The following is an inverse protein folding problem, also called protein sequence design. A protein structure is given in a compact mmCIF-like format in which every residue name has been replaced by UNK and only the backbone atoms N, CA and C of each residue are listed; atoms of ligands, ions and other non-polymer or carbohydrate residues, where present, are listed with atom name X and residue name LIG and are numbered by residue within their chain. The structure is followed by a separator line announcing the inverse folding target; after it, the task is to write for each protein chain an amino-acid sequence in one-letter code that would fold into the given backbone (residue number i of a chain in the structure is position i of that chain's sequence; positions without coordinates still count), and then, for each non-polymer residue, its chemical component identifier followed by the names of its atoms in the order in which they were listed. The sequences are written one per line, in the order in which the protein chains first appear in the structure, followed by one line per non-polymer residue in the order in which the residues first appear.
data_IF_439117479796
#
_entry.id   IF_439117479796
#
_cell.length_a   1.000
_cell.length_b   1.000
_cell.length_c   1.000
_cell.angle_alpha   90.00
_cell.angle_beta   90.00
_cell.angle_gamma   90.00
#
_symmetry.space_group_name_H-M   'P 1'
#
loop_
_entity.id
_entity.type
_entity.pdbx_description
1 polymer ?
#
# COMPACT_ATOMS: atom_id res chain seq x y z
N UNK A 1 -6.28 -27.62 34.04
CA UNK A 1 -5.26 -26.80 32.85
C UNK A 1 -6.29 -25.66 32.82
N UNK A 2 -5.44 -24.23 33.28
CA UNK A 2 -6.67 -23.06 32.96
C UNK A 2 -6.08 -22.91 30.98
N UNK A 3 -7.24 -22.49 30.75
CA UNK A 3 -7.20 -21.85 29.16
C UNK A 3 -7.17 -20.66 29.62
N UNK A 4 -6.08 -20.76 29.06
CA UNK A 4 -5.29 -19.35 28.20
C UNK A 4 -5.97 -19.10 26.78
N UNK A 5 -6.75 -18.21 26.89
CA UNK A 5 -7.63 -17.64 26.08
C UNK A 5 -6.18 -16.81 24.85
N UNK A 6 -6.48 -17.31 23.96
CA UNK A 6 -5.38 -15.89 22.97
C UNK A 6 -6.32 -14.47 22.91
N UNK A 7 -5.45 -13.67 22.88
CA UNK A 7 -6.31 -12.06 23.08
C UNK A 7 -6.38 -12.22 21.18
N UNK A 8 -7.93 -11.79 20.94
CA UNK A 8 -8.63 -11.40 20.17
C UNK A 8 -7.64 -10.25 19.60
N UNK A 9 -7.17 -10.29 18.45
CA UNK A 9 -6.48 -8.94 18.18
C UNK A 9 -7.92 -8.25 17.59
N UNK A 10 -7.72 -6.95 17.60
CA UNK A 10 -8.79 -5.92 17.25
C UNK A 10 -8.85 -6.28 15.75
N UNK A 11 -10.49 -6.25 14.85
CA UNK A 11 -10.18 -6.67 13.63
C UNK A 11 -9.99 -5.61 12.79
N UNK A 12 -10.00 -4.67 13.15
CA UNK A 12 -8.95 -3.38 13.00
C UNK A 12 -7.58 -3.53 12.97
N UNK A 13 -6.66 -3.73 13.77
CA UNK A 13 -5.36 -4.31 13.80
C UNK A 13 -4.79 -5.60 13.03
N UNK A 14 -5.72 -6.60 12.56
CA UNK A 14 -5.87 -7.18 11.36
C UNK A 14 -5.02 -7.72 10.09
N UNK A 15 -5.35 -5.97 9.94
CA UNK A 15 -4.55 -5.68 8.34
C UNK A 15 -2.84 -4.58 8.71
N UNK A 16 -2.81 -4.72 7.29
CA UNK A 16 -1.44 -4.50 7.10
C UNK A 16 -1.19 -2.88 6.93
N UNK A 17 -1.89 -2.46 8.04
CA UNK A 17 -1.99 -0.61 7.88
C UNK A 17 -3.05 -0.53 6.69
N UNK A 18 -3.20 0.92 6.55
CA UNK A 18 -4.58 1.22 5.28
C UNK A 18 -3.68 0.99 3.96
N UNK A 19 -4.52 1.01 3.22
CA UNK A 19 -4.43 1.07 1.73
C UNK A 19 -2.88 2.36 1.14
N UNK A 20 -1.90 2.12 0.32
CA UNK A 20 -1.24 2.96 0.23
C UNK A 20 -1.15 2.94 -1.46
N UNK A 21 -0.18 3.77 -1.93
CA UNK A 21 -0.12 4.24 -3.16
C UNK A 21 1.20 3.43 -4.06
N UNK A 22 1.60 2.40 -2.67
CA UNK A 22 2.59 2.00 -3.78
C UNK A 22 2.24 0.66 -4.43
N UNK A 23 2.45 0.82 -5.74
CA UNK A 23 2.18 -0.39 -6.56
C UNK A 23 3.06 -0.87 -7.72
N UNK A 24 3.44 -2.26 -7.84
CA UNK A 24 4.02 -3.32 -8.03
C UNK A 24 4.24 -2.96 -9.64
N UNK A 25 3.37 -2.49 -10.37
CA UNK A 25 3.54 -2.20 -11.99
C UNK A 25 4.00 -0.76 -12.42
N UNK A 26 3.98 0.10 -11.68
CA UNK A 26 4.73 1.35 -11.53
C UNK A 26 5.71 1.06 -11.16
N UNK A 27 6.48 0.68 -9.85
CA UNK A 27 7.36 0.33 -9.69
C UNK A 27 8.61 -0.77 -10.66
N UNK A 28 7.96 -1.52 -11.45
CA UNK A 28 8.40 -2.14 -12.30
C UNK A 28 8.93 -1.02 -13.91
N UNK A 29 7.96 -0.42 -13.76
CA UNK A 29 7.83 1.00 -14.69
C UNK A 29 8.63 1.86 -14.84
N UNK A 30 8.95 2.29 -13.72
CA UNK A 30 9.30 3.85 -13.22
C UNK A 30 10.65 3.61 -12.57
N UNK A 31 10.39 2.31 -11.60
CA UNK A 31 11.93 2.26 -10.78
C UNK A 31 11.64 2.86 -9.51
N UNK A 32 13.28 3.28 -9.45
CA UNK A 32 13.70 3.68 -7.75
C UNK A 32 13.16 5.65 -7.84
N UNK A 33 12.51 6.11 -8.49
CA UNK A 33 12.08 7.28 -8.93
C UNK A 33 10.91 7.23 -8.30
N UNK A 34 9.56 6.52 -8.74
CA UNK A 34 8.32 5.86 -7.87
C UNK A 34 8.53 5.64 -6.90
N UNK A 35 9.61 4.83 -6.28
CA UNK A 35 9.44 4.30 -5.10
C UNK A 35 9.79 4.91 -4.09
N UNK A 36 10.54 6.01 -4.60
CA UNK A 36 10.96 6.95 -3.64
C UNK A 36 9.79 8.03 -3.37
N UNK A 37 9.16 8.44 -4.83
CA UNK A 37 8.00 9.55 -4.32
C UNK A 37 7.10 8.66 -3.69
N UNK A 38 6.46 7.89 -4.00
CA UNK A 38 5.54 6.95 -3.05
C UNK A 38 5.65 6.60 -2.02
N UNK A 39 7.30 6.36 -1.17
CA UNK A 39 7.00 6.25 0.05
C UNK A 39 7.50 7.25 0.76
N UNK A 40 7.93 8.93 0.05
CA UNK A 40 7.73 10.19 0.79
C UNK A 40 6.49 10.82 1.11
N UNK A 41 5.47 10.31 -0.10
CA UNK A 41 4.09 10.80 0.37
C UNK A 41 3.38 9.58 1.31
N UNK A 42 3.91 8.57 1.36
CA UNK A 42 3.15 7.46 2.50
C UNK A 42 3.95 8.04 3.50
N UNK A 43 5.19 8.39 4.10
CA UNK A 43 5.69 8.91 5.50
C UNK A 43 5.14 10.61 5.87
N UNK A 44 5.01 11.38 4.71
CA UNK A 44 4.17 12.26 5.04
C UNK A 44 2.97 12.40 5.55
N UNK A 45 1.99 11.31 4.91
CA UNK A 45 0.91 10.93 5.40
C UNK A 45 0.63 10.56 6.60
N UNK A 46 1.42 9.64 7.04
CA UNK A 46 1.54 9.18 8.26
C UNK A 46 2.16 10.14 9.84
N UNK A 47 2.72 10.90 9.41
CA UNK A 47 3.35 12.25 10.01
C UNK A 47 1.71 13.09 10.48
N UNK A 48 1.00 13.54 9.34
CA UNK A 48 -0.14 13.95 9.54
C UNK A 48 -1.46 13.01 10.72
N UNK A 49 -1.06 11.59 10.54
CA UNK A 49 -1.99 10.77 11.48
C UNK A 49 -1.07 10.82 13.10
N UNK A 50 -0.26 10.90 13.02
CA UNK A 50 0.69 11.57 14.27
C UNK A 50 0.88 12.24 14.98
N UNK A 51 0.51 13.50 14.15
CA UNK A 51 0.24 14.69 14.58
C UNK A 51 -1.53 15.20 15.01
N UNK A 52 -2.10 14.39 14.48
CA UNK A 52 -3.35 14.16 14.83
C UNK A 52 -3.81 13.80 16.00
N UNK A 53 -3.09 12.18 15.84
CA UNK A 53 -2.89 11.85 17.44
C UNK A 53 -2.46 11.98 19.02
N UNK A 54 -1.85 13.27 18.41
CA UNK A 54 -0.90 13.91 19.29
C UNK A 54 -2.01 15.43 19.96
N UNK A 55 -2.88 15.63 18.88
CA UNK A 55 -3.19 16.89 18.95
C UNK A 55 -4.53 16.83 20.35
N UNK A 56 -4.68 15.57 21.04
CA UNK A 56 -5.69 14.91 21.97
C UNK A 56 -4.83 15.74 23.24
N UNK A 57 -3.54 16.44 22.82
CA UNK A 57 -3.11 17.46 24.14
C UNK A 57 -1.86 17.94 23.33
N UNK A 58 -1.24 17.61 22.78
CA UNK A 58 -0.01 17.59 22.30
C UNK A 58 0.25 18.32 20.45
N UNK A 59 0.52 19.66 20.80
CA UNK A 59 0.32 20.59 19.50
C UNK A 59 2.31 20.87 18.59
N UNK A 60 2.48 19.57 18.04
CA UNK A 60 3.15 19.39 17.17
C UNK A 60 3.70 20.80 16.43
N UNK A 61 2.14 21.47 16.15
CA UNK A 61 2.43 22.50 15.56
C UNK A 61 2.61 22.74 14.04
N UNK A 62 2.63 22.00 13.40
CA UNK A 62 2.85 21.54 12.02
C UNK A 62 1.32 22.71 11.33
N UNK A 63 1.90 23.36 10.11
CA UNK A 63 0.95 24.05 9.89
C UNK A 63 0.04 23.25 8.97
N UNK A 64 -1.20 23.99 8.29
CA UNK A 64 -2.18 23.19 7.34
C UNK A 64 -1.27 22.97 6.29
N UNK A 65 -2.23 21.79 5.65
CA UNK A 65 -1.55 21.27 4.48
C UNK A 65 0.00 21.41 4.50
N UNK A 66 1.29 21.03 5.36
CA UNK A 66 2.71 21.21 5.15
C UNK A 66 2.58 19.78 4.61
N UNK A 67 2.00 18.14 4.43
CA UNK A 67 1.83 17.28 3.88
C UNK A 67 1.76 17.69 2.43
N UNK A 68 1.04 18.54 1.41
CA UNK A 68 1.09 18.78 0.42
C UNK A 68 1.80 19.85 -0.39
N UNK A 69 2.45 20.60 0.75
CA UNK A 69 3.77 21.51 0.62
C UNK A 69 4.75 21.00 0.52
N UNK A 70 5.17 20.25 1.65
CA UNK A 70 6.29 18.99 1.60
C UNK A 70 6.28 17.95 0.48
N UNK A 71 4.85 17.64 0.30
CA UNK A 71 4.97 16.74 -0.93
C UNK A 71 5.86 17.26 -2.60
N UNK A 72 5.05 18.37 -2.78
CA UNK A 72 5.08 19.41 -3.63
C UNK A 72 6.75 20.06 -3.61
N UNK A 73 7.59 20.50 -3.11
CA UNK A 73 8.74 20.48 -2.80
C UNK A 73 10.01 19.51 -2.73
N UNK A 74 9.62 17.99 -2.64
CA UNK A 74 10.19 17.09 -2.56
C UNK A 74 10.12 16.60 -3.97
N UNK A 75 9.09 16.31 -4.92
CA UNK A 75 8.43 16.19 -6.10
C UNK A 75 9.44 16.64 -7.23
N UNK A 76 9.28 18.52 -6.98
CA UNK A 76 9.97 19.51 -7.38
C UNK A 76 11.27 19.43 -7.86
N UNK A 77 12.19 18.81 -6.35
CA UNK A 77 13.63 18.50 -5.87
C UNK A 77 13.84 17.08 -6.83
N UNK A 78 12.86 16.10 -6.62
CA UNK A 78 13.32 14.86 -7.23
C UNK A 78 13.24 14.54 -8.60
N UNK A 79 12.52 15.23 -9.10
CA UNK A 79 11.80 15.06 -10.88
C UNK A 79 12.71 15.90 -11.46
N UNK A 80 12.72 15.40 -12.76
CA UNK A 80 13.21 16.76 -14.13
C UNK A 80 11.73 16.75 -14.86
N UNK A 81 11.39 17.92 -14.72
CA UNK A 81 9.93 18.52 -15.18
C UNK A 81 9.87 18.65 -16.59
N UNK A 82 10.90 18.52 -17.32
CA UNK A 82 11.67 18.60 -18.70
C UNK A 82 11.31 17.38 -19.54
N UNK A 83 11.70 15.94 -18.62
CA UNK A 83 12.22 15.03 -18.61
C UNK A 83 11.01 14.61 -19.13
N UNK A 84 10.57 12.86 -20.14
CA UNK A 84 9.63 13.25 -20.78
C UNK A 84 9.16 11.99 -19.67
N UNK A 85 10.21 11.02 -19.17
CA UNK A 85 9.90 10.10 -18.81
C UNK A 85 9.35 9.95 -16.99
N UNK A 86 9.74 11.38 -15.97
CA UNK A 86 9.40 11.71 -15.01
C UNK A 86 8.17 12.56 -15.13
N UNK A 87 7.47 13.61 -16.57
CA UNK A 87 6.26 13.80 -16.52
C UNK A 87 4.95 12.24 -17.13
N UNK A 88 5.94 10.73 -17.37
CA UNK A 88 4.99 9.65 -17.20
C UNK A 88 4.55 8.91 -16.57
N UNK A 89 6.11 9.53 -15.28
CA UNK A 89 5.88 8.76 -14.27
C UNK A 89 4.84 9.78 -13.58
N UNK A 90 4.65 10.81 -13.74
CA UNK A 90 3.30 11.81 -12.52
C UNK A 90 1.85 11.57 -12.94
N UNK A 91 2.09 11.21 -14.69
CA UNK A 91 0.88 10.97 -15.35
C UNK A 91 -0.02 9.41 -14.70
N UNK A 92 0.68 8.45 -14.70
CA UNK A 92 0.81 7.06 -14.96
C UNK A 92 0.24 7.42 -13.18
N UNK A 93 1.48 8.05 -11.88
CA UNK A 93 1.09 7.77 -10.53
C UNK A 93 -0.31 8.74 -10.71
N UNK A 94 -0.50 9.63 -11.19
CA UNK A 94 -2.14 10.01 -10.63
C UNK A 94 -3.17 9.53 -11.43
N UNK A 95 -3.12 8.67 -12.51
CA UNK A 95 -4.09 7.74 -12.94
C UNK A 95 -4.47 6.76 -11.82
N UNK A 96 -3.44 6.06 -11.55
CA UNK A 96 -3.04 5.03 -10.55
C UNK A 96 -3.94 5.36 -9.08
N UNK A 97 -3.64 6.86 -8.71
CA UNK A 97 -4.35 6.83 -7.41
C UNK A 97 -5.84 7.47 -7.60
N UNK A 98 -6.66 8.21 -8.64
CA UNK A 98 -7.43 8.55 -9.16
C UNK A 98 -8.46 7.21 -9.55
N UNK A 99 -8.21 6.11 -9.93
CA UNK A 99 -8.70 4.53 -10.26
C UNK A 99 -8.92 3.83 -8.78
N UNK A 100 -7.96 3.84 -7.59
CA UNK A 100 -8.04 3.72 -6.72
C UNK A 100 -8.67 4.50 -5.21
N UNK A 101 -8.98 5.62 -5.64
CA UNK A 101 -9.95 6.58 -4.61
C UNK A 101 -11.42 6.39 -4.97
N UNK A 102 -12.00 5.83 -3.87
CA UNK A 102 -13.36 5.59 -3.62
C UNK A 102 -13.62 6.62 -2.39
N UNK A 103 -15.12 7.18 -2.56
CA UNK A 103 -15.62 8.36 -1.99
C UNK A 103 -16.38 8.01 -1.22
N UNK A 104 -16.27 6.88 -0.95
CA UNK A 104 -17.21 6.04 0.71
C UNK A 104 -16.04 5.44 1.40
N UNK A 105 -14.36 5.27 1.33
CA UNK A 105 -13.62 4.71 1.57
C UNK A 105 -12.50 6.32 1.76
N UNK A 106 -11.89 5.79 3.32
CA UNK A 106 -11.05 6.76 3.38
C UNK A 106 -9.50 6.44 2.50
N UNK A 107 -9.25 7.40 2.11
CA UNK A 107 -7.76 7.63 0.63
C UNK A 107 -6.52 6.47 1.02
N UNK A 108 -6.09 6.03 0.49
CA UNK A 108 -4.88 5.41 0.53
C UNK A 108 -3.48 6.30 1.21
N UNK A 109 -3.18 5.80 2.00
CA UNK A 109 -1.68 6.42 2.07
C UNK A 109 -0.82 7.09 0.93
N UNK A 110 -0.16 8.37 0.50
CA UNK A 110 0.21 8.91 -0.10
C UNK A 110 -0.56 9.63 -1.22
N UNK A 111 -1.88 9.69 -1.07
CA UNK A 111 -2.79 10.14 -1.96
C UNK A 111 -3.06 11.86 -2.12
N UNK A 112 -2.29 12.35 -1.43
CA UNK A 112 -2.05 13.60 -0.79
C UNK A 112 -1.39 14.04 -2.04
N UNK A 113 -0.24 13.06 -2.67
CA UNK A 113 0.51 13.70 -3.63
C UNK A 113 -0.17 14.65 -4.54
N UNK A 114 -1.57 13.40 -5.28
CA UNK A 114 -2.61 14.36 -5.77
C UNK A 114 -2.68 15.60 -6.11
N UNK A 115 -3.01 16.62 -4.85
CA UNK A 115 -3.05 17.47 -4.88
C UNK A 115 -1.70 18.40 -4.41
N UNK A 116 -0.45 17.69 -4.64
CA UNK A 116 0.84 18.81 -4.57
C UNK A 116 1.09 18.31 -6.12
N UNK A 117 0.63 17.54 -6.59
CA UNK A 117 0.99 17.89 -8.63
C UNK A 117 0.14 18.51 -9.24
N UNK A 118 -1.13 18.96 -8.26
CA UNK A 118 -2.35 19.23 -8.89
C UNK A 118 -1.92 21.64 -8.49
N UNK A 119 -1.32 21.61 -7.18
CA UNK A 119 -0.74 22.60 -6.80
C UNK A 119 0.20 23.05 -7.37
N UNK A 120 1.07 22.51 -7.49
CA UNK A 120 2.39 22.64 -8.86
C UNK A 120 2.10 23.06 -9.80
N UNK A 121 1.04 22.53 -10.92
CA UNK A 121 0.36 22.75 -11.96
C UNK A 121 -0.76 24.18 -11.64
N UNK A 122 -1.16 24.62 -10.56
CA UNK A 122 -1.66 25.92 -10.81
C UNK A 122 -0.59 26.60 -10.21
N UNK A 123 0.46 26.43 -9.77
CA UNK A 123 1.74 27.44 -9.87
C UNK A 123 2.18 27.70 -10.65
N UNK A 124 1.98 27.14 -11.89
CA UNK A 124 2.85 26.85 -13.00
C UNK A 124 4.60 26.28 -13.08
N UNK A 125 4.34 25.74 -11.83
CA UNK A 125 6.06 24.34 -11.67
C UNK A 125 5.80 22.87 -12.85
N UNK A 126 4.76 22.88 -12.77
CA UNK A 126 4.75 21.91 -13.71
C UNK A 126 3.98 22.01 -15.04
N UNK A 127 4.48 21.43 -16.50
CA UNK A 127 3.84 21.48 -17.76
C UNK A 127 1.87 21.22 -17.45
N UNK A 128 1.67 22.39 -18.40
CA UNK A 128 0.08 22.58 -18.43
C UNK A 128 -0.60 21.52 -19.21
N UNK A 129 0.01 20.50 -19.58
CA UNK A 129 0.04 19.18 -20.58
C UNK A 129 -0.77 18.35 -19.48
N UNK A 130 -0.76 18.14 -18.17
CA UNK A 130 -1.30 17.60 -16.87
C UNK A 130 -2.38 18.19 -16.44
N UNK A 131 -2.82 19.07 -16.84
CA UNK A 131 -3.75 19.79 -16.41
C UNK A 131 -5.14 18.90 -16.43
N UNK A 132 -5.10 18.41 -17.94
CA UNK A 132 -6.10 17.32 -18.47
C UNK A 132 -6.31 16.32 -17.52
N UNK A 133 -5.45 15.95 -16.75
CA UNK A 133 -6.03 14.57 -15.61
C UNK A 133 -6.74 15.05 -14.48
N UNK A 134 -6.66 16.77 -14.22
CA UNK A 134 -7.50 17.34 -13.18
C UNK A 134 -8.60 17.75 -13.62
N UNK A 135 -9.45 18.12 -14.58
CA UNK A 135 -10.76 18.56 -15.12
C UNK A 135 -11.35 18.17 -14.49
N UNK A 136 -11.71 17.42 -13.69
CA UNK A 136 -12.60 16.42 -13.11
C UNK A 136 -12.91 17.19 -11.79
N UNK A 137 -11.76 17.81 -11.17
CA UNK A 137 -11.22 18.28 -9.52
C UNK A 137 -11.61 19.84 -9.62
N UNK A 138 -13.19 19.76 -9.63
CA UNK A 138 -14.23 21.23 -8.99
C UNK A 138 -14.09 21.57 -7.49
N UNK A 139 -13.29 22.78 -7.31
CA UNK A 139 -13.93 23.91 -6.13
C UNK A 139 -12.86 23.82 -5.00
N UNK A 140 -13.05 22.36 -4.66
CA UNK A 140 -12.24 22.44 -3.05
C UNK A 140 -10.92 22.28 -3.43
N UNK A 141 -10.38 22.39 -4.26
CA UNK A 141 -8.68 21.96 -4.30
C UNK A 141 -8.33 23.50 -4.23
N UNK A 142 -8.83 24.35 -5.16
CA UNK A 142 -8.97 26.39 -5.57
C UNK A 142 -8.83 26.70 -3.88
N UNK A 143 -9.45 26.49 -3.17
CA UNK A 143 -9.67 27.12 -1.84
C UNK A 143 -8.48 26.47 -0.94
N UNK A 144 -8.01 24.93 -0.86
CA UNK A 144 -6.94 24.30 -0.26
C UNK A 144 -5.37 25.13 -0.84
N UNK A 145 -5.27 25.38 -2.01
CA UNK A 145 -4.27 26.12 -2.53
C UNK A 145 -4.22 27.64 -2.27
N UNK A 146 -5.12 28.32 -1.75
CA UNK A 146 -5.02 29.47 -1.28
C UNK A 146 -4.49 29.26 0.00
N UNK A 147 -4.71 28.27 0.78
CA UNK A 147 -4.48 28.28 2.31
C UNK A 147 -2.55 27.85 2.24
N UNK A 148 -2.65 26.98 1.25
CA UNK A 148 -0.73 26.92 1.22
C UNK A 148 -0.32 28.11 0.91
N UNK A 149 -0.88 28.76 -0.10
CA UNK A 149 0.30 29.98 -0.38
C UNK A 149 0.91 30.54 0.64
N UNK A 150 0.99 30.92 2.05
CA UNK A 150 1.86 31.64 3.16
C UNK A 150 2.93 30.66 3.46
N UNK A 151 3.45 29.37 2.74
CA UNK A 151 4.09 28.52 2.98
C UNK A 151 5.00 28.87 1.84
N UNK A 152 4.43 29.06 1.01
CA UNK A 152 5.68 29.59 0.01
C UNK A 152 6.05 30.93 -0.76
N UNK A 153 6.07 31.26 0.85
CA UNK A 153 6.49 33.03 0.69
C UNK A 153 8.32 32.72 0.70
N UNK A 154 8.16 31.92 1.53
CA UNK A 154 10.09 31.44 1.43
C UNK A 154 9.71 29.89 1.19
N UNK A 155 9.81 29.42 0.30
CA UNK A 155 9.72 27.74 0.23
C UNK A 155 10.85 27.00 1.25
N UNK A 156 11.89 27.53 1.01
CA UNK A 156 13.46 26.74 1.47
C UNK A 156 13.28 27.09 2.70
N UNK A 157 12.84 28.29 3.82
CA UNK A 157 12.66 28.39 4.91
C UNK A 157 11.88 27.63 5.53
N UNK A 158 10.57 27.12 5.21
CA UNK A 158 9.52 26.83 5.80
C UNK A 158 10.11 25.32 5.66
N UNK A 159 10.54 24.53 4.30
CA UNK A 159 10.61 23.56 3.99
C UNK A 159 11.24 22.96 5.60
N UNK A 160 12.82 23.39 5.51
CA UNK A 160 13.92 23.65 6.21
C UNK A 160 13.34 23.67 7.98
N UNK A 161 12.35 24.23 8.65
CA UNK A 161 11.35 23.92 9.43
C UNK A 161 10.57 23.17 9.73
N UNK A 162 10.20 22.55 9.06
CA UNK A 162 8.67 21.86 8.82
C UNK A 162 9.77 20.42 8.53
N UNK A 163 10.38 20.10 7.85
CA UNK A 163 11.56 19.22 7.85
C UNK A 163 11.99 18.63 9.05
N UNK A 164 12.62 19.59 9.99
CA UNK A 164 12.87 19.65 11.65
C UNK A 164 11.99 18.79 12.34
N UNK A 165 10.59 19.11 12.56
CA UNK A 165 9.60 19.14 12.82
C UNK A 165 9.32 17.46 12.64
N UNK A 166 9.15 17.04 11.20
CA UNK A 166 8.78 15.95 10.82
C UNK A 166 10.03 14.54 11.10
N UNK A 167 11.51 15.06 11.47
CA UNK A 167 12.53 14.46 11.96
C UNK A 167 12.09 14.27 13.23
N UNK A 168 11.99 14.86 13.95
CA UNK A 168 11.82 14.84 15.56
C UNK A 168 10.55 14.16 16.12
N UNK A 169 9.41 14.10 15.39
CA UNK A 169 8.35 13.28 15.21
C UNK A 169 8.28 11.42 15.24
N UNK A 170 8.05 10.75 16.55
CA UNK A 170 8.29 9.51 16.55
C UNK A 170 6.74 9.16 16.15
N UNK A 171 7.07 8.25 14.62
CA UNK A 171 6.04 7.21 13.97
C UNK A 171 6.39 6.00 14.43
N UNK A 172 5.21 5.67 14.71
CA UNK A 172 5.10 3.78 15.41
C UNK A 172 4.94 2.92 13.66
N UNK A 173 5.93 1.91 13.47
CA UNK A 173 5.35 1.52 11.88
C UNK A 173 4.28 0.81 12.11
N UNK A 174 3.44 0.43 11.21
CA UNK A 174 2.63 -0.82 11.40
C UNK A 174 3.06 -1.93 11.27
N UNK A 175 1.99 -2.75 12.45
CA UNK A 175 2.76 -4.43 12.90
C UNK A 175 2.63 -5.12 11.54
N UNK A 176 4.22 -4.99 11.28
CA UNK A 176 4.76 -6.11 9.73
C UNK A 176 3.87 -7.26 9.37
N UNK A 177 3.89 -7.60 8.19
CA UNK A 177 3.20 -9.29 8.09
C UNK A 177 4.34 -9.85 9.24
N UNK A 178 3.88 -11.35 9.88
CA UNK A 178 4.69 -12.11 10.30
C UNK A 178 5.72 -12.58 9.64
N UNK A 179 6.68 -12.41 9.15
CA UNK A 179 7.98 -13.46 8.60
C UNK A 179 7.50 -14.61 7.75
N UNK A 180 8.10 -15.45 7.15
CA UNK A 180 8.02 -16.48 6.59
C UNK A 180 8.77 -17.61 7.79
N UNK A 181 9.86 -17.16 8.51
CA UNK A 181 10.07 -17.67 9.44
C UNK A 181 9.23 -17.66 10.60
N UNK A 182 8.80 -16.27 11.04
CA UNK A 182 7.82 -16.15 11.84
C UNK A 182 5.93 -17.13 11.71
N UNK A 183 6.22 -16.87 10.60
CA UNK A 183 4.76 -18.54 10.46
C UNK A 183 5.33 -19.73 10.29
N UNK A 184 6.34 -20.54 10.16
CA UNK A 184 7.01 -21.59 9.76
C UNK A 184 6.61 -21.64 11.47
N UNK A 185 7.26 -20.63 11.96
CA UNK A 185 7.53 -21.18 13.58
C UNK A 185 6.38 -21.23 13.90
N UNK A 186 5.10 -20.55 13.94
CA UNK A 186 3.94 -20.57 14.60
C UNK A 186 3.77 -21.93 14.06
N UNK A 187 3.23 -22.53 12.68
CA UNK A 187 2.66 -24.22 12.63
C UNK A 187 3.57 -24.66 12.95
N UNK A 188 5.09 -24.82 13.25
CA UNK A 188 5.39 -26.22 14.27
C UNK A 188 5.24 -25.75 15.60
N UNK A 189 5.14 -24.46 16.25
CA UNK A 189 3.96 -24.62 17.38
C UNK A 189 3.24 -25.61 17.53
N UNK A 190 2.20 -24.77 16.51
CA UNK A 190 0.80 -25.34 16.89
C UNK A 190 0.94 -27.42 16.31
N UNK A 191 1.85 -27.50 15.52
CA UNK A 191 2.19 -29.33 15.31
C UNK A 191 2.92 -29.39 17.09
N UNK A 192 3.46 -29.22 17.39
CA UNK A 192 4.03 -29.66 18.88
C UNK A 192 2.86 -29.10 20.05
N UNK A 193 2.20 -28.58 19.70
CA UNK A 193 0.87 -28.85 20.88
C UNK A 193 0.35 -30.06 20.31
N UNK A 194 -0.24 -30.31 19.11
CA UNK A 194 -0.60 -31.02 18.30
C UNK A 194 -0.39 -32.49 18.67
N UNK A 195 1.02 -32.27 18.66
CA UNK A 195 2.11 -33.73 18.53
C UNK A 195 2.04 -34.54 19.78
N UNK A 196 1.76 -34.51 20.53
CA UNK A 196 2.03 -34.84 22.21
C UNK A 196 1.45 -35.40 22.87
N UNK A 197 0.42 -35.91 22.04
CA UNK A 197 -1.52 -37.11 22.04
C UNK A 197 -1.53 -38.36 21.17
N UNK A 198 -0.63 -38.43 20.83
CA UNK A 198 -0.07 -40.08 20.10
C UNK A 198 0.93 -40.96 20.16
N UNK A 199 0.78 -41.22 21.63
CA UNK A 199 1.02 -42.83 21.76
C UNK A 199 -0.04 -43.86 22.46
N UNK A 200 -0.79 -44.46 21.67
CA UNK A 200 -1.35 -45.57 21.88
C UNK A 200 -1.47 -46.59 20.89
N UNK A 201 -0.66 -47.37 20.36
CA UNK A 201 -0.76 -48.51 18.83
C UNK A 201 -1.29 -49.69 19.95
N UNK A 202 -2.58 -49.90 20.33
CA UNK A 202 -3.22 -50.79 20.08
C UNK A 202 -2.79 -51.90 19.60
N UNK A 203 -2.09 -53.30 19.81
CA UNK A 203 -1.76 -54.25 19.04
C UNK A 203 -2.59 -55.14 18.38
N UNK A 204 -4.00 -55.31 17.83
CA UNK A 204 -5.23 -56.17 17.34
C UNK A 204 -5.30 -55.79 16.89
N UNK A 205 -6.08 -55.94 15.20
CA UNK A 205 -5.99 -57.39 14.61
C UNK A 205 -5.14 -57.22 13.48
N UNK A 206 -3.95 -58.07 13.46
CA UNK A 206 -3.36 -59.12 12.08
C UNK A 206 -4.47 -59.75 12.07
N UNK A 207 -5.39 -60.15 10.34
CA UNK A 207 -5.41 -61.64 9.95
C UNK A 207 -6.67 -61.50 9.10
N UNK A 208 -6.73 -61.68 8.16
CA UNK A 208 -8.10 -62.37 6.81
C UNK A 208 -8.71 -60.99 6.37
N UNK A 209 -8.82 -61.60 5.07
CA UNK A 209 -8.47 -62.39 3.98
C UNK A 209 -8.72 -61.77 2.63
N UNK A 210 -6.91 -61.84 2.24
CA UNK A 210 -7.92 -62.42 0.53
C UNK A 210 -8.88 -62.29 -0.02
N UNK A 211 -9.18 -61.11 -0.96
CA UNK A 211 -9.30 -61.41 -2.17
C UNK A 211 -8.50 -60.30 -3.85
N UNK A 212 -7.84 -61.82 -4.36
CA UNK A 212 -7.18 -61.21 -5.91
C UNK A 212 -8.03 -61.10 -6.88
N UNK A 213 -7.35 -60.22 -7.64
CA UNK A 213 -7.95 -60.63 -9.42
C UNK A 213 -8.37 -59.30 -10.07
N UNK A 214 -8.20 -58.89 -11.22
CA UNK A 214 -6.88 -58.48 -11.67
C UNK A 214 -6.47 -57.47 -12.45
N UNK A 215 -5.67 -56.84 -13.04
CA UNK A 215 -5.44 -55.54 -14.35
C UNK A 215 -5.98 -56.52 -15.61
N UNK A 216 -6.54 -55.42 -16.47
CA UNK A 216 -6.77 -55.73 -17.70
C UNK A 216 -6.84 -53.95 -18.27
N UNK A 217 -5.53 -54.48 -18.89
CA UNK A 217 -4.86 -53.12 -20.17
C UNK A 217 -6.30 -52.46 -21.16
N UNK A 218 -5.51 -51.15 -21.45
CA UNK A 218 -6.28 -50.22 -22.60
C UNK A 218 -6.14 -51.06 -23.92
N UNK A 219 -7.27 -50.75 -24.82
CA UNK A 219 -6.98 -50.95 -26.28
C UNK A 219 -8.57 -50.73 -26.80
N UNK A 220 -8.19 -49.70 -28.61
CA UNK A 220 -9.10 -49.31 -29.08
C UNK A 220 -9.10 -47.77 -29.18
N UNK A 221 -9.09 -47.07 -29.67
CA UNK A 221 -8.82 -46.80 -31.41
C UNK A 221 -10.22 -46.77 -32.48
N UNK A 222 -10.25 -45.84 -32.67
CA UNK A 222 -11.35 -45.80 -33.95
C UNK A 222 -12.14 -44.43 -34.22
N UNK A 223 -11.39 -43.51 -34.12
CA UNK A 223 -11.33 -42.92 -36.02
C UNK A 223 -12.89 -42.77 -36.84
N UNK A 224 -12.30 -41.78 -37.60
CA UNK A 224 -14.07 -41.54 -38.47
C UNK A 224 -15.07 -40.71 -38.42
N UNK A 225 -15.09 -39.48 -38.83
CA UNK A 225 -15.08 -38.51 -40.16
C UNK A 225 -15.83 -37.66 -40.48
N UNK A 226 -15.50 -36.62 -41.55
CA UNK A 226 -16.38 -35.47 -42.15
C UNK A 226 -18.28 -35.48 -41.89
N UNK A 227 -18.10 -34.18 -41.73
CA UNK A 227 -19.04 -34.14 -42.97
C UNK A 227 -19.58 -32.01 -42.77
N UNK A 228 -18.96 -31.07 -43.74
CA UNK A 228 -20.01 -30.17 -44.03
C UNK A 228 -20.83 -29.75 -44.07
N UNK A 229 -21.40 -28.43 -43.77
CA UNK A 229 -22.36 -27.80 -44.95
C UNK A 229 -23.81 -26.93 -43.28
N UNK A 230 -23.38 -25.86 -43.31
CA UNK A 230 -24.42 -24.55 -43.76
C UNK A 230 -23.31 -22.91 -43.45
#
# INVERSE_FOLDING_TARGET
MKKRSLKTLDEGSIGLGRATIMDAALAARHGVRYVHLAAFAIDLDRLVEADDELDEGGDAGLPFGFEVFMMEVGLLSLLDVEEEDDLSLLEDVAVSIFETLDPEEEPPLGASLLFAIHDALVRGELPDRLSSLFIGWEGDSSELTKELEPLFIDPDLEAAAIARVCLEMEIHPPLAPPTREILAAMVDLEQAELGDGAEDPSPRDAERDRFDVPEEDPEGAGEEEEARSR
#
